data_IF_537465795334
#
_entry.id   IF_537465795334
#
_cell.length_a   1.000
_cell.length_b   1.000
_cell.length_c   1.000
_cell.angle_alpha   90.00
_cell.angle_beta   90.00
_cell.angle_gamma   90.00
#
_symmetry.space_group_name_H-M   'P 1'
#
loop_
_entity.id
_entity.type
_entity.pdbx_description
1 polymer ?
#
# COMPACT_ATOMS: atom_id res chain seq x y z
N UNK A 1 -95.73 -5.14 -5.32
CA UNK A 1 -95.98 -5.02 -3.60
C UNK A 1 -94.95 -6.14 -3.09
N UNK A 2 -94.69 -5.71 -1.69
CA UNK A 2 -92.84 -6.11 -1.40
C UNK A 2 -93.17 -7.48 -0.51
N UNK A 3 -91.89 -7.87 -0.65
CA UNK A 3 -91.77 -9.43 -0.21
C UNK A 3 -90.13 -9.94 -0.47
N UNK A 4 -89.26 -9.88 0.75
CA UNK A 4 -88.14 -9.71 0.79
C UNK A 4 -87.42 -10.72 0.92
N UNK A 5 -85.65 -10.92 0.75
CA UNK A 5 -84.99 -11.74 1.08
C UNK A 5 -84.75 -13.44 0.78
N UNK A 6 -83.72 -14.07 0.32
CA UNK A 6 -83.13 -14.94 0.74
C UNK A 6 -81.64 -14.88 -0.38
N UNK A 7 -80.83 -14.74 0.42
CA UNK A 7 -79.18 -14.88 0.14
C UNK A 7 -79.45 -16.60 1.38
N UNK A 8 -79.67 -17.50 0.15
CA UNK A 8 -80.28 -18.88 0.97
C UNK A 8 -79.02 -19.74 1.23
N UNK A 9 -78.65 -20.10 2.53
CA UNK A 9 -78.08 -20.76 3.18
C UNK A 9 -77.03 -21.41 2.71
N UNK A 10 -77.49 -22.56 1.90
CA UNK A 10 -76.95 -23.06 0.74
C UNK A 10 -76.31 -22.32 0.12
N UNK A 11 -76.53 -21.39 -1.10
CA UNK A 11 -75.66 -20.34 -1.77
C UNK A 11 -73.87 -19.86 -0.92
N UNK A 12 -74.34 -19.74 0.04
CA UNK A 12 -72.94 -19.52 1.50
C UNK A 12 -72.72 -20.33 1.14
N UNK A 13 -72.98 -21.68 1.90
CA UNK A 13 -71.93 -22.88 2.04
C UNK A 13 -71.09 -23.09 1.41
N UNK A 14 -71.73 -22.95 -0.49
CA UNK A 14 -71.10 -23.45 -1.71
C UNK A 14 -70.00 -22.57 -1.98
N UNK A 15 -69.82 -21.48 -1.70
CA UNK A 15 -69.58 -20.27 -1.73
C UNK A 15 -67.99 -20.51 -0.78
N UNK A 16 -68.72 -20.91 0.68
CA UNK A 16 -67.67 -20.91 1.64
C UNK A 16 -66.75 -22.41 1.52
N UNK A 17 -67.43 -23.20 0.70
CA UNK A 17 -66.41 -24.57 0.18
C UNK A 17 -65.76 -24.75 -0.68
N UNK A 18 -66.24 -23.95 -1.96
CA UNK A 18 -65.55 -23.49 -3.08
C UNK A 18 -63.91 -22.28 -2.56
N UNK A 19 -64.28 -21.13 -1.15
CA UNK A 19 -63.09 -21.12 -0.62
C UNK A 19 -62.53 -21.96 0.30
N UNK A 20 -63.08 -22.39 0.51
CA UNK A 20 -62.34 -23.78 1.61
C UNK A 20 -61.70 -24.51 0.64
N UNK A 21 -62.06 -24.95 -0.62
CA UNK A 21 -60.94 -26.14 -1.86
C UNK A 21 -60.04 -25.13 -2.26
N UNK A 22 -60.07 -23.83 -2.31
CA UNK A 22 -59.05 -22.87 -3.09
C UNK A 22 -58.14 -22.67 -1.70
N UNK A 23 -58.71 -22.70 -0.50
CA UNK A 23 -57.32 -22.48 0.55
C UNK A 23 -56.45 -23.42 0.67
N UNK A 24 -57.25 -24.91 0.32
CA UNK A 24 -56.08 -26.18 0.82
C UNK A 24 -55.62 -26.40 -0.59
N UNK A 25 -55.53 -25.44 -1.71
CA UNK A 25 -54.48 -25.91 -2.74
C UNK A 25 -54.10 -24.51 -3.45
N UNK A 26 -53.08 -23.92 -2.38
CA UNK A 26 -52.54 -22.50 -3.21
C UNK A 26 -51.00 -22.97 -3.45
N UNK A 27 -50.87 -23.45 -4.38
CA UNK A 27 -49.51 -24.14 -4.84
C UNK A 27 -48.24 -23.00 -5.06
N UNK A 28 -48.96 -21.96 -5.00
CA UNK A 28 -47.77 -20.61 -4.99
C UNK A 28 -47.67 -20.34 -3.24
N UNK A 29 -48.11 -20.68 -2.68
CA UNK A 29 -48.01 -20.56 -1.01
C UNK A 29 -47.01 -21.36 -0.67
N UNK A 30 -46.81 -23.02 -1.20
CA UNK A 30 -46.54 -23.79 -1.14
C UNK A 30 -45.19 -23.88 -1.77
N UNK A 31 -45.01 -23.62 -3.13
CA UNK A 31 -43.91 -23.01 -3.82
C UNK A 31 -42.89 -22.22 -3.05
N UNK A 32 -43.14 -21.24 -2.60
CA UNK A 32 -42.66 -19.80 -1.97
C UNK A 32 -42.02 -20.38 -0.56
N UNK A 33 -43.18 -21.52 0.09
CA UNK A 33 -42.55 -22.11 1.56
C UNK A 33 -40.92 -22.82 0.94
N UNK A 34 -41.38 -23.63 0.00
CA UNK A 34 -39.99 -24.61 -0.15
C UNK A 34 -38.93 -23.58 -0.75
N UNK A 35 -39.12 -22.61 -1.81
CA UNK A 35 -38.17 -21.35 -1.80
C UNK A 35 -37.21 -21.15 -0.56
N UNK A 36 -38.23 -20.45 0.36
CA UNK A 36 -37.48 -20.48 1.58
C UNK A 36 -37.17 -21.06 2.56
N UNK A 37 -37.48 -22.61 2.36
CA UNK A 37 -37.04 -23.68 3.41
C UNK A 37 -35.08 -24.06 2.20
N UNK A 38 -35.56 -24.01 1.31
CA UNK A 38 -33.96 -23.99 0.34
C UNK A 38 -33.11 -23.03 0.57
N UNK A 39 -33.40 -22.04 1.35
CA UNK A 39 -32.96 -20.94 1.36
C UNK A 39 -32.00 -20.82 2.82
N UNK A 40 -33.15 -21.21 3.66
CA UNK A 40 -32.92 -21.73 4.82
C UNK A 40 -31.39 -22.64 5.05
N UNK A 41 -32.23 -23.66 4.45
CA UNK A 41 -30.98 -24.84 4.20
C UNK A 41 -29.41 -24.00 3.59
N UNK A 42 -29.68 -23.46 2.71
CA UNK A 42 -28.30 -22.28 2.13
C UNK A 42 -27.94 -21.58 3.30
N UNK A 43 -28.38 -21.22 3.87
CA UNK A 43 -27.77 -20.28 4.92
C UNK A 43 -26.95 -21.08 6.14
N UNK A 44 -27.78 -21.96 6.30
CA UNK A 44 -27.04 -22.89 7.47
C UNK A 44 -25.83 -23.78 7.04
N UNK A 45 -25.86 -24.02 5.68
CA UNK A 45 -24.37 -24.28 5.38
C UNK A 45 -23.72 -23.37 5.45
N UNK A 46 -23.41 -22.70 4.49
CA UNK A 46 -23.00 -21.57 4.99
C UNK A 46 -22.37 -20.80 6.34
N UNK A 47 -22.99 -20.82 6.91
CA UNK A 47 -23.24 -20.49 8.52
C UNK A 47 -22.14 -21.59 9.33
N UNK A 48 -22.30 -22.89 8.72
CA UNK A 48 -21.59 -23.97 8.93
C UNK A 48 -20.29 -24.06 8.15
N UNK A 49 -20.40 -23.54 7.24
CA UNK A 49 -18.80 -23.30 6.79
C UNK A 49 -18.32 -22.41 7.27
N UNK A 50 -18.75 -20.92 7.72
CA UNK A 50 -18.06 -20.01 8.04
C UNK A 50 -17.44 -20.38 9.82
N UNK A 51 -18.13 -21.19 10.17
CA UNK A 51 -18.18 -21.80 11.56
C UNK A 51 -16.53 -22.63 11.64
N UNK A 52 -16.78 -23.86 10.27
CA UNK A 52 -15.62 -24.25 10.46
C UNK A 52 -14.27 -23.65 10.32
N UNK A 53 -14.52 -22.70 9.22
CA UNK A 53 -13.40 -21.53 8.71
C UNK A 53 -12.63 -20.51 10.27
N UNK A 54 -13.71 -20.42 11.29
CA UNK A 54 -13.15 -19.60 12.36
C UNK A 54 -12.81 -20.28 13.01
N UNK A 55 -13.23 -21.62 13.79
CA UNK A 55 -12.33 -22.60 14.14
C UNK A 55 -11.07 -23.10 13.57
N UNK A 56 -10.81 -23.23 12.22
CA UNK A 56 -9.31 -23.56 11.92
C UNK A 56 -8.61 -22.14 12.49
N UNK A 57 -9.08 -20.98 12.17
CA UNK A 57 -8.27 -19.81 12.62
C UNK A 57 -8.06 -19.74 13.73
N UNK A 58 -9.17 -20.46 14.90
CA UNK A 58 -8.67 -20.44 16.23
C UNK A 58 -7.30 -20.97 16.42
N UNK A 59 -7.29 -22.33 15.83
CA UNK A 59 -6.50 -23.29 16.06
C UNK A 59 -5.07 -22.88 15.54
N UNK A 60 -5.06 -22.76 14.30
CA UNK A 60 -3.85 -21.59 13.50
C UNK A 60 -3.19 -20.49 14.51
N UNK A 61 -4.07 -19.92 15.13
CA UNK A 61 -3.41 -18.90 16.46
C UNK A 61 -2.93 -19.17 17.34
N UNK A 62 -3.54 -20.59 17.91
CA UNK A 62 -2.96 -21.30 19.04
C UNK A 62 -1.56 -21.97 18.42
N UNK A 63 -1.65 -22.47 17.78
CA UNK A 63 -0.34 -23.08 17.40
C UNK A 63 0.74 -22.33 16.72
N UNK A 64 0.57 -21.15 16.33
CA UNK A 64 1.42 -19.96 16.08
C UNK A 64 2.11 -19.35 17.83
N UNK A 65 1.13 -19.21 18.32
CA UNK A 65 1.34 -18.75 19.64
C UNK A 65 2.61 -20.15 20.89
N UNK A 66 2.04 -21.13 20.17
CA UNK A 66 3.15 -22.22 21.15
C UNK A 66 4.55 -22.37 20.39
N UNK A 67 4.36 -22.04 19.01
CA UNK A 67 5.49 -22.24 17.67
C UNK A 67 7.20 -20.78 18.59
N UNK A 68 6.30 -19.52 18.92
CA UNK A 68 7.00 -18.31 19.15
C UNK A 68 7.65 -18.85 20.56
N UNK A 69 6.66 -19.57 21.35
CA UNK A 69 7.16 -20.05 22.87
C UNK A 69 8.43 -20.61 22.78
N UNK A 70 8.58 -21.69 21.49
CA UNK A 70 9.52 -22.46 21.76
C UNK A 70 10.82 -22.17 21.12
N UNK A 71 10.62 -21.01 20.56
CA UNK A 71 11.82 -20.07 20.22
C UNK A 71 12.33 -19.54 21.01
N UNK A 72 12.26 -19.25 22.41
CA UNK A 72 12.52 -18.02 23.16
C UNK A 72 12.90 -19.56 24.59
N UNK A 73 12.00 -20.22 24.75
CA UNK A 73 12.72 -21.69 26.21
C UNK A 73 12.96 -22.83 25.22
N UNK A 74 14.58 -23.31 25.29
CA UNK A 74 14.40 -24.96 25.70
C UNK A 74 13.87 -24.94 26.97
N UNK A 75 13.18 -26.31 26.86
CA UNK A 75 12.38 -26.90 28.42
C UNK A 75 11.04 -26.79 28.50
N UNK A 76 10.37 -27.98 28.16
CA UNK A 76 9.37 -28.07 28.68
C UNK A 76 7.71 -28.37 28.41
N UNK A 77 7.74 -29.45 27.92
CA UNK A 77 5.91 -30.45 28.46
C UNK A 77 5.47 -30.62 26.99
N UNK A 78 5.32 -31.44 26.17
CA UNK A 78 4.25 -32.25 25.25
C UNK A 78 3.26 -32.52 26.19
N UNK A 79 1.84 -31.61 25.61
CA UNK A 79 0.90 -31.60 25.96
C UNK A 79 0.59 -32.74 24.68
N UNK A 80 0.20 -33.76 25.15
CA UNK A 80 -0.54 -34.77 24.28
C UNK A 80 -1.51 -34.69 23.60
N UNK A 81 -1.78 -34.10 21.80
CA UNK A 81 -2.68 -33.54 21.33
C UNK A 81 -2.91 -35.33 20.33
N UNK A 82 -3.01 -36.19 20.91
CA UNK A 82 -3.55 -37.41 20.09
C UNK A 82 -5.06 -36.77 19.45
N UNK A 83 -4.63 -36.54 17.73
CA UNK A 83 -5.83 -36.40 17.43
C UNK A 83 -5.51 -36.74 15.65
N UNK A 84 -6.10 -37.59 15.09
CA UNK A 84 -5.42 -37.45 13.57
C UNK A 84 -4.20 -37.30 13.11
N UNK A 85 -3.23 -38.04 13.15
CA UNK A 85 -1.76 -37.49 13.08
C UNK A 85 -1.35 -37.22 11.59
N UNK A 86 -2.21 -36.83 10.87
CA UNK A 86 -2.60 -36.00 9.27
C UNK A 86 -2.77 -34.79 9.38
N UNK A 87 -4.19 -34.73 9.98
CA UNK A 87 -4.89 -33.70 10.13
C UNK A 87 -4.06 -32.50 11.45
N UNK A 88 -3.29 -32.79 12.18
CA UNK A 88 -2.45 -32.18 13.30
C UNK A 88 -1.33 -31.25 12.20
N UNK A 89 -0.67 -32.35 11.43
CA UNK A 89 0.36 -32.08 10.88
C UNK A 89 0.18 -31.03 9.80
N UNK A 90 -0.98 -31.20 9.32
CA UNK A 90 -1.25 -30.40 8.07
C UNK A 90 -1.39 -28.91 8.82
N UNK A 91 -2.71 -28.77 9.68
CA UNK A 91 -2.08 -27.43 10.97
C UNK A 91 -1.00 -26.89 11.23
N UNK A 92 -0.64 -28.00 11.97
CA UNK A 92 1.22 -27.14 12.22
C UNK A 92 1.68 -26.82 10.64
N UNK A 93 1.95 -27.15 9.61
CA UNK A 93 2.57 -27.00 8.45
C UNK A 93 1.79 -25.64 7.57
N UNK A 94 0.29 -25.61 8.01
CA UNK A 94 -0.49 -24.51 8.10
C UNK A 94 0.25 -23.11 8.79
N UNK A 95 0.11 -23.43 10.04
CA UNK A 95 0.42 -22.72 10.87
C UNK A 95 2.14 -21.63 10.97
N UNK A 96 3.05 -22.85 10.22
CA UNK A 96 4.37 -22.50 9.66
C UNK A 96 4.37 -21.53 8.44
N UNK A 97 3.46 -21.87 7.70
CA UNK A 97 3.79 -21.22 6.68
C UNK A 97 3.34 -20.01 7.00
N UNK A 98 1.89 -19.87 7.14
CA UNK A 98 1.07 -18.32 7.90
C UNK A 98 2.19 -17.65 8.54
N UNK A 99 2.86 -17.91 9.63
CA UNK A 99 4.25 -17.01 10.50
C UNK A 99 4.93 -16.86 8.93
N UNK A 100 5.95 -17.86 7.87
CA UNK A 100 6.93 -17.45 7.15
C UNK A 100 6.79 -16.67 5.66
N UNK A 101 5.20 -16.41 5.98
CA UNK A 101 4.14 -15.31 5.00
C UNK A 101 4.44 -13.85 5.68
N UNK A 102 4.45 -13.71 7.35
CA UNK A 102 3.93 -12.48 7.66
C UNK A 102 5.91 -12.12 8.10
N UNK A 103 6.64 -12.91 8.41
CA UNK A 103 8.00 -12.95 8.42
C UNK A 103 8.27 -12.20 6.85
N UNK A 104 7.94 -12.85 6.05
CA UNK A 104 8.31 -12.25 4.48
C UNK A 104 7.54 -10.57 3.97
N UNK A 105 6.54 -10.51 4.76
CA UNK A 105 5.57 -9.58 4.56
C UNK A 105 6.61 -8.32 5.49
N UNK A 106 6.70 -8.67 6.80
CA UNK A 106 7.32 -7.70 7.66
C UNK A 106 9.07 -7.80 6.82
N UNK A 107 9.81 -8.42 6.02
CA UNK A 107 10.55 -8.00 5.56
C UNK A 107 10.71 -6.74 4.34
N UNK A 108 9.57 -7.62 3.35
CA UNK A 108 9.13 -6.73 2.37
C UNK A 108 9.06 -5.39 2.95
N UNK A 109 8.34 -5.45 3.98
CA UNK A 109 7.87 -3.44 5.08
C UNK A 109 9.38 -3.17 5.41
N UNK A 110 10.40 -3.50 6.02
CA UNK A 110 11.02 -3.23 6.72
C UNK A 110 12.66 -3.24 6.51
N UNK A 111 12.56 -4.68 5.05
CA UNK A 111 14.16 -4.79 4.52
C UNK A 111 14.29 -3.89 3.40
N UNK A 112 13.46 -3.26 2.83
CA UNK A 112 13.53 -2.53 1.64
C UNK A 112 13.72 -2.87 0.32
N UNK A 113 13.96 -3.56 0.09
CA UNK A 113 14.20 -4.73 -0.67
C UNK A 113 13.99 -6.78 -0.48
N UNK A 114 12.99 -7.11 -1.47
CA UNK A 114 12.80 -8.65 -2.02
C UNK A 114 13.68 -9.15 -2.46
N UNK A 115 14.30 -10.19 -2.81
CA UNK A 115 14.92 -11.34 -3.29
C UNK A 115 14.55 -12.56 -3.41
N UNK A 116 14.25 -12.92 -5.09
CA UNK A 116 13.66 -13.84 -5.28
C UNK A 116 14.37 -14.74 -6.47
N UNK A 117 14.54 -16.49 -6.21
CA UNK A 117 15.52 -16.57 -7.23
C UNK A 117 15.24 -17.09 -8.55
N UNK A 118 16.38 -16.74 -9.42
CA UNK A 118 15.71 -16.83 -10.80
C UNK A 118 14.99 -18.38 -11.40
N UNK A 119 14.34 -18.35 -12.54
CA UNK A 119 13.62 -19.71 -13.28
C UNK A 119 15.23 -20.42 -13.20
N UNK A 120 16.03 -20.23 -13.77
CA UNK A 120 16.96 -21.33 -13.94
C UNK A 120 18.39 -21.44 -13.07
N UNK A 121 18.25 -20.81 -11.29
CA UNK A 121 18.51 -21.40 -10.43
C UNK A 121 20.26 -20.75 -10.82
N UNK A 122 20.75 -19.86 -11.48
CA UNK A 122 21.93 -19.26 -11.78
C UNK A 122 21.98 -17.91 -11.43
N UNK A 123 20.80 -16.95 -11.09
CA UNK A 123 20.99 -15.67 -10.31
C UNK A 123 19.87 -15.23 -9.69
N UNK A 124 19.71 -13.98 -9.05
CA UNK A 124 18.73 -13.38 -8.22
C UNK A 124 18.06 -12.39 -8.78
N UNK A 125 16.76 -12.40 -8.59
CA UNK A 125 16.19 -11.21 -8.88
C UNK A 125 16.01 -10.09 -7.61
N UNK A 126 16.38 -8.94 -7.50
CA UNK A 126 16.08 -8.26 -6.34
C UNK A 126 15.35 -7.32 -6.58
N UNK A 127 14.04 -6.62 -5.65
CA UNK A 127 12.90 -5.63 -5.95
C UNK A 127 13.17 -4.96 -5.11
N UNK A 128 12.90 -3.60 -5.39
CA UNK A 128 13.28 -2.32 -4.88
C UNK A 128 12.47 -1.48 -5.00
N UNK A 129 11.55 -1.41 -3.70
CA UNK A 129 10.08 -0.53 -3.40
C UNK A 129 10.31 1.05 -3.03
N UNK A 130 10.18 1.87 -3.75
CA UNK A 130 10.26 3.29 -3.54
C UNK A 130 9.08 3.53 -2.58
N UNK A 131 9.42 4.95 -1.49
CA UNK A 131 7.67 5.18 -0.73
C UNK A 131 8.24 6.71 -0.40
N UNK A 132 7.32 7.14 -0.02
CA UNK A 132 7.43 8.20 0.09
C UNK A 132 5.45 9.01 1.02
N UNK A 133 6.07 9.30 2.05
CA UNK A 133 4.80 9.88 3.24
C UNK A 133 4.30 8.48 3.26
N UNK A 134 4.62 7.42 3.71
CA UNK A 134 4.30 6.26 4.32
C UNK A 134 3.28 5.56 3.23
N UNK A 135 3.44 5.85 1.82
CA UNK A 135 3.11 5.22 0.47
C UNK A 135 4.14 4.71 -0.42
N UNK A 136 4.30 3.34 -0.90
CA UNK A 136 4.94 2.88 -2.00
C UNK A 136 4.71 3.57 -3.11
N UNK A 137 5.40 3.83 -3.75
CA UNK A 137 5.58 4.49 -5.27
C UNK A 137 5.81 3.73 -6.25
N UNK A 138 7.10 3.30 -6.65
CA UNK A 138 7.42 3.00 -7.81
C UNK A 138 8.26 1.61 -7.36
N UNK A 139 8.18 0.38 -7.96
CA UNK A 139 9.07 -0.92 -7.91
C UNK A 139 10.42 -0.86 -8.87
N UNK A 140 11.37 -0.42 -8.74
CA UNK A 140 12.70 -1.05 -9.44
C UNK A 140 13.32 -2.53 -9.57
N UNK A 141 13.56 -3.32 -10.55
CA UNK A 141 14.14 -4.64 -10.28
C UNK A 141 15.47 -4.86 -10.70
N UNK A 142 16.43 -5.34 -10.61
CA UNK A 142 17.69 -6.08 -10.91
C UNK A 142 17.78 -7.36 -10.83
N UNK A 143 18.31 -7.75 -12.31
CA UNK A 143 18.56 -9.24 -11.96
C UNK A 143 20.20 -9.71 -11.88
N UNK A 144 20.75 -9.79 -10.71
CA UNK A 144 22.39 -10.94 -10.47
C UNK A 144 22.58 -12.24 -10.82
N UNK A 145 23.72 -12.14 -11.79
CA UNK A 145 24.42 -13.29 -11.89
C UNK A 145 25.14 -13.91 -11.01
N UNK A 146 24.95 -15.30 -10.05
CA UNK A 146 25.80 -14.88 -9.05
C UNK A 146 27.15 -16.15 -9.43
N UNK A 147 27.25 -16.71 -10.32
CA UNK A 147 28.57 -17.19 -11.07
C UNK A 147 28.98 -17.23 -12.25
N UNK A 148 30.11 -16.78 -12.27
CA UNK A 148 31.18 -16.97 -11.68
C UNK A 148 31.53 -15.96 -11.05
N UNK A 149 31.05 -14.52 -11.09
CA UNK A 149 31.57 -13.78 -10.53
C UNK A 149 29.73 -12.52 -10.15
N UNK A 150 29.45 -11.78 -9.01
CA UNK A 150 28.31 -11.30 -9.15
C UNK A 150 28.13 -10.20 -9.84
N UNK A 151 27.26 -10.26 -11.29
CA UNK A 151 26.66 -8.79 -11.85
C UNK A 151 25.48 -8.96 -12.52
N UNK A 152 25.27 -7.70 -12.63
CA UNK A 152 24.26 -7.06 -13.00
C UNK A 152 23.87 -7.69 -14.38
N UNK A 153 22.78 -8.26 -14.78
CA UNK A 153 22.25 -8.56 -16.13
C UNK A 153 21.09 -8.02 -16.60
N UNK A 154 20.46 -7.66 -16.00
CA UNK A 154 19.21 -6.76 -16.00
C UNK A 154 18.59 -6.21 -15.25
N UNK A 155 18.24 -4.87 -15.53
CA UNK A 155 17.59 -3.82 -14.86
C UNK A 155 16.23 -3.06 -15.49
N UNK A 156 15.65 -2.58 -14.93
CA UNK A 156 15.00 -1.18 -15.34
C UNK A 156 15.23 -0.10 -14.20
N UNK A 157 16.23 0.29 -14.08
CA UNK A 157 16.96 1.06 -13.12
C UNK A 157 17.38 2.72 -13.93
N UNK A 158 16.93 3.95 -13.94
CA UNK A 158 16.39 4.76 -14.76
C UNK A 158 18.25 5.23 -14.94
N UNK A 159 18.73 5.45 -16.40
CA UNK A 159 19.95 5.34 -16.95
C UNK A 159 20.46 6.69 -16.45
N UNK A 160 20.08 7.86 -16.10
CA UNK A 160 21.05 8.78 -14.92
C UNK A 160 21.33 8.10 -13.77
N UNK A 161 21.19 7.16 -13.13
CA UNK A 161 21.72 6.50 -12.14
C UNK A 161 22.72 6.07 -12.51
N UNK A 162 24.12 6.42 -11.66
CA UNK A 162 25.29 5.67 -11.98
C UNK A 162 25.62 4.06 -11.85
N UNK A 163 24.74 3.26 -12.21
CA UNK A 163 24.54 2.00 -11.73
C UNK A 163 25.61 0.98 -11.77
N UNK A 164 26.39 1.09 -12.84
CA UNK A 164 28.01 0.64 -12.93
C UNK A 164 28.72 1.12 -11.75
N UNK A 165 29.17 2.46 -11.81
CA UNK A 165 29.89 3.34 -11.20
C UNK A 165 29.73 3.01 -9.15
N UNK A 166 28.20 2.40 -9.03
CA UNK A 166 27.69 2.13 -7.44
C UNK A 166 28.53 0.89 -7.50
N UNK A 167 28.37 -0.32 -8.24
CA UNK A 167 28.69 -1.48 -8.04
C UNK A 167 29.96 -1.86 -7.63
N UNK A 168 31.08 -0.64 -8.34
CA UNK A 168 32.32 -1.24 -8.39
C UNK A 168 32.46 0.08 -7.10
N UNK A 169 31.89 1.21 -6.48
CA UNK A 169 32.55 1.91 -5.71
C UNK A 169 31.71 0.93 -4.27
N UNK A 170 31.09 0.32 -4.17
CA UNK A 170 30.29 -0.33 -2.65
C UNK A 170 30.66 -2.10 -2.75
N UNK A 171 31.63 -2.56 -3.98
CA UNK A 171 32.62 -3.66 -4.18
C UNK A 171 31.57 -4.80 -4.21
N UNK A 172 30.46 -4.74 -4.81
CA UNK A 172 29.57 -5.61 -5.23
C UNK A 172 29.78 -7.16 -5.13
N UNK A 173 31.20 -7.73 -4.91
CA UNK A 173 31.35 -8.73 -4.91
C UNK A 173 31.47 -9.20 -3.43
N UNK A 174 32.18 -8.49 -2.70
CA UNK A 174 32.06 -9.29 -1.24
C UNK A 174 31.14 -8.39 -0.63
N UNK A 175 30.16 -6.70 -0.96
CA UNK A 175 29.47 -6.13 0.04
C UNK A 175 28.13 -5.66 -0.57
N UNK A 176 27.00 -6.75 -1.09
CA UNK A 176 25.66 -6.63 -1.78
C UNK A 176 25.03 -5.61 -0.78
N UNK A 177 24.92 -6.32 -0.15
CA UNK A 177 24.04 -5.20 0.96
C UNK A 177 24.24 -3.90 0.68
N UNK A 178 25.53 -3.40 0.96
CA UNK A 178 25.97 -1.72 0.93
C UNK A 178 25.37 -1.27 -0.33
N UNK A 179 25.71 -2.25 -1.45
CA UNK A 179 25.51 -1.75 -2.84
C UNK A 179 23.73 -1.30 -3.02
N UNK A 180 23.00 -2.50 -2.58
CA UNK A 180 21.26 -2.38 -2.48
C UNK A 180 21.20 -1.33 -1.53
N UNK A 181 21.54 -1.11 -0.42
CA UNK A 181 21.29 0.58 0.54
C UNK A 181 21.78 1.07 -0.24
N UNK A 182 22.77 1.70 -0.57
CA UNK A 182 23.00 2.52 -1.03
C UNK A 182 22.05 3.09 -2.89
N UNK A 183 22.27 2.22 -3.79
CA UNK A 183 20.92 2.14 -4.31
C UNK A 183 19.76 2.37 -4.24
N UNK A 184 19.47 1.50 -3.12
CA UNK A 184 17.71 2.12 -2.57
C UNK A 184 17.75 3.36 -2.18
N UNK A 185 18.50 4.43 -1.76
CA UNK A 185 19.04 5.61 -1.31
C UNK A 185 18.46 7.06 -2.45
N UNK A 186 19.33 6.14 -3.80
CA UNK A 186 19.17 7.09 -4.51
C UNK A 186 17.98 7.00 -5.78
N UNK A 187 17.41 5.30 -5.65
CA UNK A 187 16.22 5.18 -5.98
C UNK A 187 14.86 5.94 -5.11
N UNK A 188 14.88 5.82 -3.89
CA UNK A 188 14.18 6.57 -3.11
C UNK A 188 14.33 7.86 -3.17
N UNK A 189 15.41 8.50 -3.09
CA UNK A 189 15.40 10.25 -2.96
C UNK A 189 15.07 10.70 -4.71
N UNK A 190 14.97 9.75 -6.08
CA UNK A 190 14.78 10.48 -7.02
C UNK A 190 12.63 10.32 -7.07
N UNK A 191 12.60 8.97 -6.25
CA UNK A 191 10.99 8.99 -6.46
C UNK A 191 10.44 9.65 -5.80
N UNK A 192 11.09 10.02 -4.84
CA UNK A 192 10.73 11.07 -3.63
C UNK A 192 10.90 12.65 -4.12
N UNK A 193 11.63 13.19 -4.81
CA UNK A 193 12.07 14.31 -6.11
C UNK A 193 11.09 14.31 -6.47
N UNK A 194 10.56 13.72 -7.53
CA UNK A 194 9.50 13.16 -8.52
C UNK A 194 8.22 13.70 -7.36
N UNK A 195 7.44 12.54 -6.98
CA UNK A 195 6.64 12.94 -6.25
C UNK A 195 6.39 14.51 -5.75
N UNK A 196 7.26 14.73 -4.88
CA UNK A 196 6.93 16.18 -4.79
C UNK A 196 6.83 17.17 -5.31
N UNK A 197 7.26 16.97 -6.80
CA UNK A 197 7.12 17.71 -7.86
C UNK A 197 5.64 17.92 -8.08
N UNK A 198 5.03 16.43 -8.48
CA UNK A 198 4.19 16.26 -8.79
C UNK A 198 2.88 16.90 -7.62
N UNK A 199 3.38 16.52 -6.15
CA UNK A 199 2.44 17.37 -5.56
C UNK A 199 2.41 19.08 -5.39
N UNK A 200 3.93 19.65 -5.78
CA UNK A 200 3.47 21.11 -5.92
C UNK A 200 2.86 21.49 -6.95
N UNK A 201 2.66 20.25 -8.42
CA UNK A 201 1.74 20.98 -9.36
C UNK A 201 0.11 20.90 -9.05
N UNK A 202 -0.37 20.44 -8.25
CA UNK A 202 -1.47 20.06 -7.70
C UNK A 202 -1.74 20.74 -6.65
N UNK A 203 -1.02 20.99 -5.57
CA UNK A 203 -1.18 21.79 -4.47
C UNK A 203 -1.68 22.90 -5.07
N UNK A 204 -0.39 23.30 -5.73
CA UNK A 204 0.12 25.00 -5.33
C UNK A 204 0.21 25.35 -7.06
N UNK A 205 -1.28 25.86 -7.20
CA UNK A 205 -2.01 26.42 -8.73
C UNK A 205 -0.83 27.32 -8.77
N UNK A 206 -0.61 28.50 -7.45
CA UNK A 206 -0.26 29.97 -7.85
C UNK A 206 1.08 29.82 -7.86
N UNK A 207 1.69 28.35 -7.73
CA UNK A 207 3.54 27.83 -7.83
C UNK A 207 3.33 27.84 -9.19
N UNK A 208 4.48 28.29 -10.22
CA UNK A 208 4.56 27.78 -11.49
C UNK A 208 6.15 27.29 -11.35
N UNK A 209 5.94 25.87 -12.05
CA UNK A 209 7.11 25.23 -12.34
C UNK A 209 7.73 25.34 -13.79
N UNK A 210 8.81 26.07 -13.56
CA UNK A 210 9.04 26.92 -14.74
C UNK A 210 10.35 25.37 -15.61
N UNK A 211 11.22 24.96 -14.81
CA UNK A 211 12.17 24.08 -15.23
C UNK A 211 12.42 23.01 -14.00
N UNK A 212 12.56 21.42 -14.41
CA UNK A 212 13.06 20.31 -14.07
C UNK A 212 13.32 19.68 -15.18
N UNK A 213 14.82 19.05 -14.48
CA UNK A 213 15.75 18.26 -15.25
C UNK A 213 15.00 16.81 -14.97
N UNK A 214 15.37 15.49 -15.63
CA UNK A 214 15.16 14.24 -15.58
C UNK A 214 14.93 13.99 -14.20
N UNK A 215 16.15 14.10 -13.90
CA UNK A 215 16.90 13.63 -12.10
C UNK A 215 15.86 14.30 -11.04
N UNK A 216 15.17 15.54 -11.32
CA UNK A 216 13.94 16.45 -10.50
C UNK A 216 15.34 16.67 -9.43
N UNK A 217 16.72 17.04 -9.66
CA UNK A 217 17.96 17.61 -9.45
C UNK A 217 18.00 18.69 -9.15
N UNK A 218 17.49 19.37 -10.25
CA UNK A 218 17.46 20.85 -10.24
C UNK A 218 15.67 21.50 -10.69
N UNK A 219 15.15 22.44 -9.76
CA UNK A 219 13.77 22.24 -9.91
C UNK A 219 13.48 24.37 -9.74
N UNK A 220 13.02 24.78 -10.32
CA UNK A 220 13.03 26.17 -10.90
C UNK A 220 11.32 26.44 -10.64
N UNK A 221 11.15 27.29 -9.68
CA UNK A 221 9.83 27.53 -9.34
C UNK A 221 9.52 28.80 -9.50
N UNK A 222 8.52 29.51 -9.94
CA UNK A 222 8.02 31.10 -9.97
C UNK A 222 7.22 31.31 -9.05
N UNK A 223 6.38 32.20 -8.05
CA UNK A 223 5.48 32.60 -7.47
C UNK A 223 5.80 33.95 -7.05
N UNK A 224 4.56 34.41 -6.89
CA UNK A 224 4.02 35.97 -6.27
C UNK A 224 3.92 36.34 -5.11
N UNK A 225 4.85 37.37 -4.88
CA UNK A 225 4.51 38.02 -2.88
C UNK A 225 3.46 39.14 -2.98
N UNK A 226 2.77 38.49 -2.23
CA UNK A 226 1.61 39.48 -1.74
C UNK A 226 1.74 41.10 -2.22
N UNK A 227 2.72 41.16 -1.12
CA UNK A 227 2.56 42.66 -0.41
C UNK A 227 2.83 43.88 -1.74
N UNK A 228 4.20 43.18 -2.72
CA UNK A 228 5.08 43.91 -3.70
C UNK A 228 4.35 43.38 -5.03
N UNK A 229 3.75 42.32 -5.03
CA UNK A 229 3.01 41.74 -6.87
C UNK A 229 4.44 41.62 -7.52
N UNK A 230 5.62 41.39 -6.78
CA UNK A 230 7.27 41.16 -7.71
C UNK A 230 7.05 39.36 -7.65
N UNK A 231 7.03 38.88 -8.79
CA UNK A 231 8.05 37.54 -8.91
C UNK A 231 8.92 37.30 -8.05
N UNK A 232 9.18 35.97 -7.68
CA UNK A 232 10.14 35.64 -7.27
C UNK A 232 10.47 34.51 -7.94
N UNK A 233 11.78 34.53 -8.47
CA UNK A 233 12.15 32.70 -8.98
C UNK A 233 12.57 32.23 -7.52
N UNK A 234 12.70 31.28 -7.91
CA UNK A 234 13.44 29.94 -6.36
C UNK A 234 14.12 28.37 -7.30
N UNK A 235 15.29 28.82 -7.30
CA UNK A 235 15.49 27.67 -7.62
C UNK A 235 16.58 26.70 -6.15
N UNK A 236 16.16 25.49 -6.67
CA UNK A 236 16.49 24.56 -5.67
C UNK A 236 17.55 23.55 -6.26
N UNK A 237 18.44 22.90 -5.47
CA UNK A 237 19.64 22.50 -5.88
C UNK A 237 19.73 21.13 -5.27
N UNK A 238 19.52 19.93 -6.09
CA UNK A 238 19.69 18.50 -5.05
C UNK A 238 20.99 18.08 -5.57
N UNK A 239 21.98 18.63 -5.24
CA UNK A 239 23.51 17.86 -5.30
C UNK A 239 23.96 16.30 -5.04
N UNK A 240 23.10 16.11 -3.98
CA UNK A 240 23.52 14.99 -3.06
C UNK A 240 21.86 14.37 -3.71
N UNK A 241 22.41 13.44 -4.91
CA UNK A 241 21.26 12.54 -5.42
C UNK A 241 20.63 11.32 -4.15
N UNK A 242 21.13 11.04 -2.89
CA UNK A 242 20.37 10.35 -2.09
C UNK A 242 19.86 10.88 -1.16
N UNK A 243 19.56 12.37 -1.15
CA UNK A 243 18.83 13.52 -0.83
C UNK A 243 17.73 13.24 -1.50
N UNK A 244 15.89 13.56 -0.71
CA UNK A 244 14.88 14.06 -1.05
C UNK A 244 14.83 15.57 -1.14
N UNK A 245 15.75 16.34 -0.31
CA UNK A 245 15.82 17.67 0.43
C UNK A 245 16.79 18.68 -0.50
N UNK A 246 16.90 19.75 -0.73
CA UNK A 246 17.76 20.75 -1.89
C UNK A 246 18.62 20.71 -0.65
N UNK A 247 20.02 20.32 -1.85
CA UNK A 247 21.17 21.17 -0.51
C UNK A 247 21.39 22.51 -0.90
N UNK A 248 20.68 23.36 -1.61
CA UNK A 248 20.83 24.73 -2.06
C UNK A 248 19.58 25.23 -2.63
N UNK A 249 18.90 26.76 -1.92
CA UNK A 249 18.16 26.84 -2.08
C UNK A 249 18.67 28.60 -2.58
N UNK A 250 18.33 29.00 -3.77
CA UNK A 250 18.51 30.54 -4.39
C UNK A 250 17.16 31.14 -4.78
N UNK A 251 17.28 32.41 -4.09
CA UNK A 251 15.72 32.98 -4.86
C UNK A 251 16.49 34.06 -5.69
N UNK A 252 15.85 34.40 -6.86
CA UNK A 252 16.19 35.75 -7.81
C UNK A 252 14.70 36.59 -7.64
N UNK A 253 15.05 37.78 -8.15
CA UNK A 253 13.54 38.61 -7.79
C UNK A 253 14.11 40.17 -8.40
N UNK A 254 13.53 41.03 -8.81
CA UNK A 254 13.75 41.97 -9.37
C UNK A 254 13.97 43.13 -8.06
N UNK A 255 13.32 42.72 -6.98
CA UNK A 255 13.89 43.27 -5.73
C UNK A 255 15.01 42.86 -5.10
N UNK A 256 16.22 43.52 -5.56
CA UNK A 256 17.59 43.03 -5.21
C UNK A 256 17.81 42.73 -3.48
N UNK A 257 17.20 43.24 -2.69
CA UNK A 257 17.15 43.68 -1.32
C UNK A 257 15.99 42.62 -0.69
N UNK A 258 15.25 41.99 -1.36
CA UNK A 258 14.11 41.33 -1.09
C UNK A 258 14.72 39.69 -0.56
N UNK A 259 15.49 38.95 -1.37
CA UNK A 259 16.36 37.62 -1.33
C UNK A 259 17.06 37.16 0.16
N UNK A 260 17.30 39.18 0.62
CA UNK A 260 18.37 38.81 1.68
C UNK A 260 17.47 39.46 3.11
N UNK A 261 16.50 39.45 2.89
CA UNK A 261 15.49 39.95 4.20
C UNK A 261 15.69 38.35 5.36
N UNK A 262 15.60 39.07 5.80
CA UNK A 262 15.23 37.92 7.38
C UNK A 262 14.38 36.85 6.85
N UNK A 263 13.33 37.22 6.79
CA UNK A 263 12.00 36.67 6.32
C UNK A 263 12.40 35.56 5.16
N UNK A 264 13.28 35.51 4.47
CA UNK A 264 13.56 35.50 3.01
C UNK A 264 14.76 33.87 3.78
N UNK A 265 15.51 34.12 4.55
CA UNK A 265 16.60 33.75 5.01
C UNK A 265 15.80 32.45 5.87
N UNK A 266 14.82 32.47 6.32
CA UNK A 266 14.19 31.58 7.27
C UNK A 266 13.23 30.61 5.77
N UNK A 267 12.70 31.20 5.00
CA UNK A 267 12.47 30.47 3.98
C UNK A 267 13.38 29.60 3.19
N UNK A 268 14.48 30.04 3.21
CA UNK A 268 15.48 29.47 2.47
C UNK A 268 15.56 27.73 3.91
N UNK A 269 15.89 28.27 4.91
CA UNK A 269 16.51 27.24 6.06
C UNK A 269 15.29 26.34 5.66
N UNK A 270 14.19 26.81 5.77
CA UNK A 270 12.46 26.23 5.62
C UNK A 270 12.28 25.06 4.68
N UNK A 271 12.91 25.36 3.53
CA UNK A 271 13.22 24.73 2.11
C UNK A 271 14.06 23.54 2.43
N UNK A 272 15.07 23.77 2.84
CA UNK A 272 16.02 22.88 2.73
C UNK A 272 15.68 21.69 3.87
N UNK A 273 14.89 22.12 5.16
CA UNK A 273 14.36 21.26 6.00
C UNK A 273 13.38 20.59 5.94
N UNK A 274 12.55 20.57 5.13
CA UNK A 274 11.09 20.60 4.82
C UNK A 274 10.69 20.14 2.96
N UNK A 275 9.89 19.16 2.74
CA UNK A 275 10.28 19.15 1.44
C UNK A 275 9.26 20.21 0.86
N UNK A 276 9.27 20.68 -0.58
CA UNK A 276 8.92 21.30 -0.83
C UNK A 276 7.29 22.30 -1.05
N UNK A 277 7.04 20.76 -1.26
CA UNK A 277 5.46 20.91 -1.21
C UNK A 277 4.61 21.31 0.43
N UNK A 278 5.37 20.74 1.25
CA UNK A 278 4.79 21.05 2.82
C UNK A 278 5.66 22.64 2.92
N UNK A 279 6.54 22.92 2.77
CA UNK A 279 7.53 24.19 2.63
C UNK A 279 6.67 25.10 2.16
N UNK A 280 6.49 25.18 1.03
CA UNK A 280 5.17 25.97 0.13
C UNK A 280 3.89 26.47 0.59
N UNK A 281 2.85 24.77 1.60
CA UNK A 281 2.28 25.80 2.20
C UNK A 281 2.29 26.08 3.43
N UNK A 282 4.06 25.91 4.22
CA UNK A 282 3.69 27.00 5.54
C UNK A 282 4.20 28.50 4.70
N UNK A 283 5.04 28.51 3.73
CA UNK A 283 5.44 30.07 3.23
C UNK A 283 3.98 30.41 3.08
N UNK A 284 3.16 30.03 2.20
CA UNK A 284 1.66 30.33 1.77
C UNK A 284 0.76 30.86 2.97
N UNK A 285 0.69 29.74 4.55
CA UNK A 285 0.49 30.11 5.39
C UNK A 285 0.82 31.59 6.11
N UNK A 286 2.31 31.57 6.24
CA UNK A 286 2.56 32.99 6.41
C UNK A 286 2.89 34.39 5.99
N UNK A 287 2.13 33.97 4.61
CA UNK A 287 1.60 35.04 3.80
C UNK A 287 2.83 35.34 3.02
N UNK A 288 3.83 34.81 2.77
CA UNK A 288 5.10 34.93 1.80
C UNK A 288 4.48 35.03 0.41
N UNK A 289 3.86 33.98 0.29
CA UNK A 289 3.85 33.95 -1.54
C UNK A 289 1.90 33.58 -1.20
N UNK A 290 1.33 33.86 -2.59
CA UNK A 290 0.27 33.51 -2.93
C UNK A 290 -0.62 32.30 -3.01
#
# INVERSE_FOLDING_TARGET
MAGASATGVLSQLSLLEVKARSRKTQPQQQSRVKELKAKVEALRAQRDQLKAEIETHKHLQKLRASLDKQSTNEEEEEEEMEQDSEHSQLLQLMARHTQLEDLLYAHHTIGGYDVIKTRQGKGVCVSLATAYDGVFLETYNLEIDLKPTLRISRHNVPPFIPLNSLAEQNNLQTNIRTFLDTLSRHLNAFAARKQQLELVKELHKSVQVMESNVLCSILVLMFNVPKQKTAVLCTLDYSDHTRSLPTRVHFESEDEKLPDSPEWKKNCSLLKETPVHKALITMKKMGNIV
#
